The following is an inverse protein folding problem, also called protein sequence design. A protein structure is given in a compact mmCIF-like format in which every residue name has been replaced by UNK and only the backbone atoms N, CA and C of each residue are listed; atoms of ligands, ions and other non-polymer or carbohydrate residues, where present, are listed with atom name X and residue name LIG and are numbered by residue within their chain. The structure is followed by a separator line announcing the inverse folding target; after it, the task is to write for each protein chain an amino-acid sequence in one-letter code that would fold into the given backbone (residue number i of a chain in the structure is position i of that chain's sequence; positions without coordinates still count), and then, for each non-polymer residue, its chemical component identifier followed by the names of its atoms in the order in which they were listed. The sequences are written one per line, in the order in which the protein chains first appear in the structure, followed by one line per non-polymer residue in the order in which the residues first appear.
data_IF_436719317755
#
_entry.id   IF_436719317755
#
_cell.length_a   1.000
_cell.length_b   1.000
_cell.length_c   1.000
_cell.angle_alpha   90.00
_cell.angle_beta   90.00
_cell.angle_gamma   90.00
#
_symmetry.space_group_name_H-M   'P 1'
#
loop_
_entity.id
_entity.type
_entity.pdbx_description
1 polymer ?
#
# COMPACT_ATOMS: atom_id res chain seq x y z
N UNK A 1 7.12 11.20 -6.26
CA UNK A 1 6.19 10.75 -6.55
C UNK A 1 4.83 11.57 -5.83
N UNK A 2 3.21 11.60 -6.24
CA UNK A 2 2.17 12.41 -5.49
C UNK A 2 1.67 11.00 -5.03
N UNK A 3 1.69 10.51 -3.59
CA UNK A 3 0.84 9.42 -2.71
C UNK A 3 -0.11 9.79 -1.88
N UNK A 4 -1.18 8.97 -2.52
CA UNK A 4 -2.57 9.04 -1.98
C UNK A 4 -2.84 8.80 -0.30
N UNK A 5 -1.94 7.83 0.19
CA UNK A 5 -1.94 7.14 1.78
C UNK A 5 -2.66 6.39 1.52
N UNK A 6 -3.83 6.35 1.59
CA UNK A 6 -5.04 5.42 1.93
C UNK A 6 -5.75 5.13 0.40
N UNK A 7 -5.10 4.58 -0.58
CA UNK A 7 -5.51 3.95 -2.17
C UNK A 7 -6.12 2.88 -1.93
N UNK A 8 -7.01 2.51 -1.18
CA UNK A 8 -7.88 1.86 -1.32
C UNK A 8 -9.03 1.87 -2.25
N UNK A 9 -9.89 0.37 -2.22
CA UNK A 9 -11.01 -0.26 -3.03
C UNK A 9 -12.03 1.20 -2.66
N UNK A 10 -12.29 1.48 -1.42
CA UNK A 10 -13.43 2.10 -0.76
C UNK A 10 -13.35 3.74 -1.34
N UNK A 11 -11.83 4.29 -1.84
CA UNK A 11 -11.75 5.38 -1.94
C UNK A 11 -11.62 5.44 -3.86
N UNK A 12 -12.39 4.97 -4.48
CA UNK A 12 -12.26 4.40 -5.51
C UNK A 12 -13.89 4.71 -6.44
N UNK A 13 -14.16 5.44 -6.68
CA UNK A 13 -15.81 5.39 -7.29
C UNK A 13 -15.49 5.48 -8.85
N UNK A 14 -16.08 4.06 -9.48
CA UNK A 14 -16.66 3.75 -11.20
C UNK A 14 -17.64 4.35 -11.28
N UNK A 15 -17.52 5.27 -12.32
CA UNK A 15 -19.00 6.25 -13.06
C UNK A 15 -18.41 6.61 -14.59
N UNK A 16 -19.72 5.59 -15.20
CA UNK A 16 -19.73 6.48 -16.46
C UNK A 16 -18.26 5.69 -17.66
N UNK A 17 -17.91 4.82 -17.19
CA UNK A 17 -16.42 4.13 -17.84
C UNK A 17 -14.56 4.86 -17.53
N UNK A 18 -14.99 5.69 -16.06
CA UNK A 18 -14.21 6.70 -15.51
C UNK A 18 -13.92 5.91 -13.66
N UNK A 19 -12.62 5.91 -13.70
CA UNK A 19 -12.71 5.77 -11.71
C UNK A 19 -12.28 7.25 -11.42
N UNK A 20 -12.96 7.59 -10.30
CA UNK A 20 -12.41 8.93 -9.60
C UNK A 20 -11.99 8.77 -8.38
N UNK A 21 -10.60 9.41 -8.28
CA UNK A 21 -10.23 8.93 -6.53
C UNK A 21 -10.84 9.91 -5.47
N UNK A 22 -10.80 9.31 -4.10
CA UNK A 22 -11.54 10.28 -3.39
C UNK A 22 -10.67 10.29 -2.23
N UNK A 23 -10.94 11.18 -1.51
CA UNK A 23 -10.47 11.42 0.12
C UNK A 23 -8.53 11.66 -0.33
N UNK A 24 -8.06 13.05 -0.44
CA UNK A 24 -6.97 13.58 -1.02
C UNK A 24 -6.48 13.84 0.54
N UNK A 25 -7.17 13.96 1.54
CA UNK A 25 -6.24 14.59 2.63
C UNK A 25 -5.45 14.30 3.21
N UNK A 26 -4.69 12.66 3.22
CA UNK A 26 -3.68 12.13 4.03
C UNK A 26 -2.21 12.47 2.70
N UNK A 27 -2.39 13.26 1.27
CA UNK A 27 -1.60 13.07 0.44
C UNK A 27 -0.32 13.11 0.58
N UNK A 28 0.82 12.68 0.09
CA UNK A 28 2.33 13.17 0.49
C UNK A 28 2.70 13.02 -0.99
N UNK A 29 4.31 12.96 -0.70
CA UNK A 29 5.39 13.38 -1.49
C UNK A 29 5.94 11.81 -0.85
N UNK A 30 6.09 10.94 -1.85
CA UNK A 30 7.35 10.09 -1.42
C UNK A 30 7.76 9.35 -2.83
N UNK A 31 9.23 8.51 -2.70
CA UNK A 31 9.51 7.94 -4.15
C UNK A 31 9.18 6.10 -4.22
N UNK A 32 8.05 6.09 -3.18
CA UNK A 32 7.87 4.37 -3.42
C UNK A 32 6.27 4.06 -3.61
N UNK A 33 5.95 3.01 -4.07
CA UNK A 33 4.32 2.72 -4.71
C UNK A 33 4.00 2.29 -3.24
N UNK A 34 3.46 2.97 -2.18
CA UNK A 34 2.91 2.68 -1.30
C UNK A 34 1.38 2.40 -1.59
N UNK A 35 1.21 3.42 -2.45
CA UNK A 35 -0.63 3.31 -3.32
C UNK A 35 -1.06 2.31 -3.91
N UNK A 36 0.44 1.72 -4.65
CA UNK A 36 -0.13 0.39 -5.17
C UNK A 36 -0.13 -1.07 -3.58
N UNK A 37 0.74 -0.79 -3.35
CA UNK A 37 0.17 -1.69 -2.03
C UNK A 37 -0.69 -2.03 -1.48
N UNK A 38 -1.44 -0.56 -0.91
CA UNK A 38 -2.78 -0.68 -0.22
C UNK A 38 -3.81 -0.75 -1.19
N UNK A 39 -3.46 -0.64 -2.79
CA UNK A 39 -4.90 -0.96 -3.31
C UNK A 39 -4.75 -2.49 -3.21
N UNK A 40 -3.72 -3.41 -3.86
CA UNK A 40 -3.91 -4.90 -4.35
C UNK A 40 -4.05 -5.49 -2.47
N UNK A 41 -3.75 -5.05 -1.42
CA UNK A 41 -4.35 -5.33 -0.09
C UNK A 41 -5.62 -5.45 0.22
N UNK A 42 -6.19 -4.42 -0.46
CA UNK A 42 -8.03 -4.42 -0.50
C UNK A 42 -8.60 -5.34 -1.41
N UNK A 43 -7.94 -5.43 -2.67
CA UNK A 43 -8.15 -6.04 -4.07
C UNK A 43 -8.26 -7.86 -4.19
N UNK A 44 -9.21 -7.84 -3.47
CA UNK A 44 -9.12 -9.85 -3.26
C UNK A 44 -8.75 -9.99 -4.60
N UNK A 45 -8.36 -11.03 -4.69
CA UNK A 45 -8.51 -12.07 -6.21
C UNK A 45 -8.01 -11.36 -7.44
N UNK A 46 -7.82 -10.19 -7.43
CA UNK A 46 -7.42 -9.36 -8.65
C UNK A 46 -5.82 -8.71 -8.14
N UNK A 47 -5.68 -8.86 -7.70
CA UNK A 47 -3.56 -8.22 -7.38
C UNK A 47 -3.05 -8.66 -8.49
N UNK A 48 -2.57 -10.02 -9.64
CA UNK A 48 -2.04 -10.17 -10.52
C UNK A 48 -2.03 -9.37 -11.56
N UNK A 49 -3.46 -9.39 -11.94
CA UNK A 49 -4.27 -8.07 -12.87
C UNK A 49 -3.85 -7.29 -12.63
N UNK A 50 -4.00 -6.11 -11.54
CA UNK A 50 -3.36 -5.20 -11.29
C UNK A 50 -2.18 -4.48 -10.87
N UNK A 51 -1.33 -5.54 -11.14
CA UNK A 51 0.42 -5.47 -11.25
C UNK A 51 0.61 -5.69 -12.26
N UNK A 52 -0.34 -6.19 -13.20
CA UNK A 52 0.28 -6.80 -14.71
C UNK A 52 -0.10 -5.17 -15.65
N UNK A 53 -1.37 -4.78 -14.94
CA UNK A 53 -1.54 -3.46 -15.40
C UNK A 53 -1.26 -1.97 -15.43
N UNK A 54 -0.56 -2.33 -14.41
CA UNK A 54 0.64 -1.24 -13.37
C UNK A 54 2.18 -1.34 -14.41
N UNK A 55 2.42 -2.34 -14.88
CA UNK A 55 3.64 -2.84 -15.25
C UNK A 55 3.22 -2.61 -16.75
N UNK A 56 2.72 -2.76 -17.59
CA UNK A 56 2.45 -2.32 -18.67
C UNK A 56 1.76 -1.32 -19.16
N UNK A 57 1.43 -0.47 -17.69
CA UNK A 57 0.81 1.24 -18.24
C UNK A 57 2.26 2.13 -17.72
N UNK A 58 3.10 1.48 -16.69
CA UNK A 58 4.44 2.50 -16.39
C UNK A 58 5.40 2.08 -17.36
N UNK A 59 5.89 1.02 -17.65
CA UNK A 59 7.02 0.46 -18.70
C UNK A 59 8.43 0.15 -17.85
N UNK A 60 7.55 0.10 -16.37
CA UNK A 60 8.85 -0.35 -15.60
C UNK A 60 9.06 -1.63 -15.14
N UNK A 61 10.58 -2.25 -15.35
CA UNK A 61 10.50 -3.45 -14.95
C UNK A 61 10.48 -3.72 -13.55
N UNK A 62 10.95 -2.88 -12.50
CA UNK A 62 11.08 -2.67 -11.05
C UNK A 62 9.63 -2.92 -10.29
N UNK A 63 8.69 -2.80 -10.92
CA UNK A 63 7.23 -2.74 -10.26
C UNK A 63 7.41 -3.35 -8.80
N UNK A 64 7.67 -4.98 -9.25
CA UNK A 64 7.87 -6.00 -7.57
C UNK A 64 8.66 -5.37 -6.92
N UNK A 65 9.81 -4.67 -6.93
CA UNK A 65 10.72 -3.99 -5.80
C UNK A 65 9.80 -2.95 -5.36
N UNK A 66 9.68 -2.15 -6.31
CA UNK A 66 8.68 -0.41 -5.78
C UNK A 66 7.92 -0.99 -4.95
N UNK A 67 7.02 -1.73 -5.31
CA UNK A 67 6.03 -2.01 -4.56
C UNK A 67 6.36 -3.33 -3.24
N UNK A 68 7.77 -3.76 -3.02
CA UNK A 68 7.86 -4.22 -1.60
C UNK A 68 8.48 -3.28 -0.88
N UNK A 69 8.92 -2.61 -1.47
CA UNK A 69 9.42 -1.17 -0.75
C UNK A 69 8.53 0.28 -0.27
N UNK A 70 7.49 -0.04 -0.87
CA UNK A 70 6.44 0.58 -0.69
C UNK A 70 5.44 -0.09 0.02
N UNK A 71 5.23 -1.25 0.53
CA UNK A 71 4.57 -1.77 1.28
C UNK A 71 5.00 -1.47 2.71
N UNK A 72 6.50 -2.20 2.66
CA UNK A 72 7.43 -1.55 4.16
C UNK A 72 7.20 -0.22 4.47
N UNK A 73 7.50 0.66 3.82
CA UNK A 73 7.28 2.01 4.23
C UNK A 73 5.87 2.43 4.83
N UNK A 74 4.67 2.28 3.99
CA UNK A 74 3.42 1.93 4.35
C UNK A 74 2.72 1.50 5.13
N UNK A 75 3.66 0.06 5.80
CA UNK A 75 3.62 -0.44 6.85
C UNK A 75 3.87 0.05 8.77
N UNK A 76 4.87 0.84 8.12
CA UNK A 76 5.61 1.31 9.32
C UNK A 76 5.19 2.50 9.42
N UNK A 77 4.61 3.26 8.54
CA UNK A 77 3.95 4.48 8.43
C UNK A 77 2.47 4.35 9.13
N UNK A 78 1.86 3.01 9.06
CA UNK A 78 0.59 2.89 9.32
C UNK A 78 0.52 2.25 10.80
N UNK A 79 2.09 1.87 11.29
CA UNK A 79 1.77 1.07 12.04
C UNK A 79 2.06 2.49 13.74
N UNK A 80 3.29 3.00 12.93
CA UNK A 80 3.47 4.21 14.04
C UNK A 80 2.57 4.98 13.62
N UNK A 81 1.56 5.36 13.05
CA UNK A 81 0.11 5.96 13.28
C UNK A 81 -0.85 5.15 14.05
N UNK A 82 -0.95 4.07 14.49
CA UNK A 82 -1.80 3.38 15.76
C UNK A 82 -1.34 3.76 16.96
N UNK A 83 0.64 3.44 16.88
CA UNK A 83 0.89 3.14 18.16
C UNK A 83 0.94 5.03 18.56
N UNK A 84 0.94 5.63 17.74
CA UNK A 84 1.08 7.49 17.97
C UNK A 84 -0.32 7.80 18.74
N UNK A 85 -1.43 7.44 18.52
CA UNK A 85 -2.62 7.27 19.08
C UNK A 85 -3.94 7.06 18.74
N UNK A 86 -3.56 6.91 17.35
CA UNK A 86 -4.54 6.20 16.34
C UNK A 86 -5.54 4.80 17.32
N UNK A 87 -5.03 4.11 18.34
CA UNK A 87 -5.77 3.48 18.99
C UNK A 87 -6.95 3.84 20.01
N UNK A 88 -6.63 4.88 20.16
CA UNK A 88 -7.49 5.40 21.18
C UNK A 88 -8.56 6.34 20.29
N UNK A 89 -8.64 6.70 18.77
CA UNK A 89 -9.35 7.29 18.15
C UNK A 89 -10.01 6.03 17.18
N UNK A 90 -9.66 4.68 17.07
CA UNK A 90 -9.86 3.19 16.36
C UNK A 90 -9.89 2.51 17.17
N UNK A 91 -10.76 1.96 18.68
CA UNK A 91 -9.65 0.38 19.19
C UNK A 91 -9.82 -0.53 18.65
N UNK A 92 -10.63 -0.60 17.50
CA UNK A 92 -10.30 -2.12 17.11
C UNK A 92 -9.58 -2.23 16.34
N UNK A 93 -8.31 -1.13 16.19
CA UNK A 93 -7.03 -1.23 15.32
C UNK A 93 -6.08 -2.25 16.18
N UNK A 94 -6.38 -2.21 17.88
CA UNK A 94 -5.32 -3.48 18.58
C UNK A 94 -5.72 -4.75 17.83
N UNK A 95 -6.39 -5.33 17.17
CA UNK A 95 -6.39 -6.33 16.44
C UNK A 95 -6.04 -6.28 15.19
N UNK A 96 -5.99 -5.32 14.64
CA UNK A 96 -4.87 -5.48 13.40
C UNK A 96 -3.62 -5.38 13.91
N UNK A 97 -2.77 -4.40 14.41
CA UNK A 97 -1.40 -4.42 14.62
C UNK A 97 -0.85 -5.43 14.26
N UNK A 98 -1.03 -6.74 15.32
CA UNK A 98 -0.45 -8.34 14.95
C UNK A 98 -0.28 -8.31 13.22
N UNK A 99 -0.98 -8.04 12.61
CA UNK A 99 -1.31 -8.74 11.34
C UNK A 99 -0.42 -7.77 10.44
N UNK A 100 -0.55 -6.28 10.91
CA UNK A 100 0.69 -5.58 10.42
C UNK A 100 1.89 -5.26 10.63
N UNK A 101 2.48 -6.06 11.71
CA UNK A 101 4.00 -6.25 11.85
C UNK A 101 3.41 -7.35 11.08
N UNK A 102 3.00 -8.61 11.06
CA UNK A 102 3.22 -10.13 10.06
C UNK A 102 3.31 -9.77 9.15
N UNK A 103 2.74 -8.82 8.07
CA UNK A 103 3.30 -8.15 7.02
C UNK A 103 4.40 -7.44 6.74
N UNK A 104 4.42 -7.02 7.80
CA UNK A 104 6.28 -6.04 7.75
C UNK A 104 7.14 -6.88 7.56
N UNK A 105 6.72 -7.74 8.27
CA UNK A 105 8.10 -8.56 8.78
C UNK A 105 8.32 -9.67 7.43
N UNK A 106 6.85 -10.18 6.59
CA UNK A 106 6.82 -10.56 5.57
C UNK A 106 7.80 -10.03 4.57
N UNK A 107 7.28 -8.56 4.33
CA UNK A 107 7.87 -7.87 3.13
C UNK A 107 9.61 -7.70 3.34
N UNK A 108 9.90 -7.07 4.32
CA UNK A 108 11.27 -6.70 5.19
C UNK A 108 12.00 -8.44 4.54
N UNK A 109 11.58 -9.77 4.69
CA UNK A 109 12.25 -10.96 4.28
C UNK A 109 12.17 -10.63 2.74
N UNK A 110 11.29 -10.56 1.88
CA UNK A 110 11.27 -10.61 0.66
C UNK A 110 12.41 -9.30 0.45
N UNK A 111 12.44 -8.25 0.67
CA UNK A 111 13.44 -7.08 0.20
C UNK A 111 14.93 -7.64 0.69
N UNK A 112 15.31 -8.08 1.88
CA UNK A 112 16.83 -9.28 1.78
C UNK A 112 16.83 -10.10 1.07
N UNK A 113 16.14 -10.93 0.49
CA UNK A 113 16.43 -11.57 -0.66
C UNK A 113 16.87 -11.04 -1.84
N UNK A 114 16.20 -9.70 -2.15
CA UNK A 114 16.74 -8.78 -3.39
C UNK A 114 18.21 -8.37 -3.07
N UNK A 115 18.13 -8.16 -1.73
CA UNK A 115 19.71 -7.70 -1.54
C UNK A 115 21.02 -9.05 -1.10
N UNK A 116 20.54 -10.36 -1.65
CA UNK A 116 21.33 -11.46 -1.80
C UNK A 116 22.12 -11.79 -3.78
N UNK A 117 21.60 -11.08 -4.81
CA UNK A 117 22.30 -10.67 -5.90
C UNK A 117 23.01 -9.77 -6.03
#
# INVERSE_FOLDING_TARGET
MLTHNDYHTKNLIYTGGHVRILDWSEAYVSPHLGDLYCLIRSAEGSRKQIVSAYEQASGDANVHWQLTIGAVCWLMERIRYFLDGGIEEIPIAKEWLPDLVNDLLMHCEMLKEWTKG
#
